data_IF_680032916646
#
_entry.id   IF_680032916646
#
_cell.length_a   1.000
_cell.length_b   1.000
_cell.length_c   1.000
_cell.angle_alpha   90.00
_cell.angle_beta   90.00
_cell.angle_gamma   90.00
#
_symmetry.space_group_name_H-M   'P 1'
#
loop_
_entity.id
_entity.type
_entity.pdbx_description
1 polymer ?
#
# COMPACT_ATOMS: atom_id res chain seq x y z
N UNK A 1 26.34 -42.27 -26.85
CA UNK A 1 26.67 -41.01 -26.77
C UNK A 1 25.62 -39.66 -27.34
N UNK A 2 24.82 -39.08 -25.63
CA UNK A 2 24.38 -37.95 -26.17
C UNK A 2 25.31 -36.95 -25.53
N UNK A 3 25.88 -35.84 -26.36
CA UNK A 3 25.25 -34.34 -25.62
C UNK A 3 23.52 -33.92 -26.45
N UNK A 4 22.48 -33.84 -25.31
CA UNK A 4 21.73 -32.54 -24.95
C UNK A 4 22.52 -31.22 -25.81
N UNK A 5 21.33 -30.89 -26.33
CA UNK A 5 21.41 -29.62 -26.51
C UNK A 5 20.53 -29.03 -25.85
N UNK A 6 20.44 -28.45 -25.38
CA UNK A 6 19.25 -27.93 -24.34
C UNK A 6 18.84 -26.52 -25.21
N UNK A 7 17.17 -26.92 -25.40
CA UNK A 7 16.45 -25.99 -26.14
C UNK A 7 16.34 -24.96 -24.87
N UNK A 8 17.17 -23.65 -25.07
CA UNK A 8 16.51 -22.11 -24.48
C UNK A 8 16.15 -21.95 -24.71
N UNK A 9 14.37 -21.69 -23.98
CA UNK A 9 14.02 -20.61 -24.82
C UNK A 9 14.38 -19.14 -24.53
N UNK A 10 15.18 -19.00 -25.81
CA UNK A 10 14.92 -17.10 -25.58
C UNK A 10 14.15 -16.86 -26.36
N UNK A 11 13.31 -16.24 -25.15
CA UNK A 11 12.32 -14.73 -25.26
C UNK A 11 12.48 -13.91 -24.06
N UNK A 12 12.76 -13.04 -23.41
CA UNK A 12 13.20 -11.93 -23.08
C UNK A 12 11.32 -11.29 -23.11
N UNK A 13 10.79 -12.01 -21.81
CA UNK A 13 9.97 -10.89 -21.63
C UNK A 13 10.85 -10.33 -20.90
N UNK A 14 10.50 -8.85 -20.88
CA UNK A 14 10.37 -7.66 -20.57
C UNK A 14 9.21 -8.27 -19.31
N UNK A 15 9.36 -8.46 -18.55
CA UNK A 15 8.49 -8.76 -17.60
C UNK A 15 8.78 -7.59 -16.40
N UNK A 16 8.08 -6.64 -17.36
CA UNK A 16 8.02 -5.25 -16.64
C UNK A 16 7.65 -6.22 -14.80
N UNK A 17 8.79 -5.40 -14.11
CA UNK A 17 8.43 -5.43 -12.37
C UNK A 17 7.38 -5.27 -11.88
N UNK A 18 6.31 -4.30 -12.78
CA UNK A 18 5.38 -3.55 -12.15
C UNK A 18 3.85 -4.49 -12.61
N UNK A 19 4.27 -5.55 -13.27
CA UNK A 19 3.30 -6.75 -13.20
C UNK A 19 3.53 -7.30 -12.60
N UNK A 20 4.48 -7.83 -12.24
CA UNK A 20 5.26 -8.86 -10.87
C UNK A 20 4.31 -8.00 -9.36
N UNK A 21 4.87 -6.67 -9.59
CA UNK A 21 4.59 -6.40 -7.94
C UNK A 21 2.97 -6.37 -8.19
N UNK A 22 1.96 -6.07 -8.89
CA UNK A 22 0.88 -6.09 -8.87
C UNK A 22 0.16 -7.23 -8.42
N UNK A 23 0.66 -8.12 -9.02
CA UNK A 23 0.38 -9.66 -8.82
C UNK A 23 0.53 -9.84 -7.26
N UNK A 24 1.36 -9.31 -6.76
CA UNK A 24 1.85 -9.62 -5.11
C UNK A 24 0.62 -8.97 -4.82
N UNK A 25 0.93 -8.00 -4.99
CA UNK A 25 -0.82 -6.96 -4.03
C UNK A 25 -1.73 -7.61 -4.20
N UNK A 26 -2.36 -8.13 -5.13
CA UNK A 26 -3.52 -8.37 -5.53
C UNK A 26 -3.63 -9.35 -5.30
N UNK A 27 -2.68 -10.85 -4.61
CA UNK A 27 -2.75 -12.48 -4.48
C UNK A 27 -2.96 -11.87 -2.67
N UNK A 28 -2.02 -11.28 -2.29
CA UNK A 28 -2.27 -10.70 -0.71
C UNK A 28 -3.46 -9.96 -0.10
N UNK A 29 -3.93 -9.13 -1.29
CA UNK A 29 -5.63 -8.41 -1.36
C UNK A 29 -6.63 -9.72 -1.27
N UNK A 30 -7.10 -10.81 -2.02
CA UNK A 30 -7.32 -12.13 -2.15
C UNK A 30 -7.63 -12.68 -1.27
N UNK A 31 -6.44 -13.08 -0.32
CA UNK A 31 -6.08 -14.01 0.72
C UNK A 31 -6.27 -12.82 1.96
N UNK A 32 -6.52 -12.20 2.03
CA UNK A 32 -7.11 -10.81 2.97
C UNK A 32 -5.95 -10.86 4.43
N UNK A 33 -4.94 -10.44 3.50
CA UNK A 33 -3.61 -10.65 4.24
C UNK A 33 -3.01 -8.95 4.46
N UNK A 34 -2.53 -9.01 5.47
CA UNK A 34 -1.14 -7.40 5.49
C UNK A 34 -0.58 -7.41 4.47
N UNK A 35 -0.42 -6.61 3.70
CA UNK A 35 1.05 -6.25 3.04
C UNK A 35 2.14 -5.63 3.24
N UNK A 36 3.12 -6.28 2.93
CA UNK A 36 4.21 -4.88 3.72
C UNK A 36 4.90 -4.88 2.12
N UNK A 37 5.01 -3.73 1.81
CA UNK A 37 5.29 -2.59 0.67
C UNK A 37 6.99 -2.39 1.00
N UNK A 38 7.82 -2.79 0.53
CA UNK A 38 9.29 -1.92 0.02
C UNK A 38 9.74 -1.25 -0.76
N UNK A 39 10.56 0.00 -0.28
CA UNK A 39 10.63 1.11 -1.60
C UNK A 39 12.12 0.71 -1.56
N UNK A 40 12.54 1.60 -3.01
CA UNK A 40 13.42 1.34 -3.51
C UNK A 40 15.26 2.02 -2.34
N UNK A 41 14.67 2.92 -1.40
CA UNK A 41 15.47 3.28 -0.37
C UNK A 41 15.60 2.30 0.85
N UNK A 42 14.72 1.33 0.92
CA UNK A 42 14.73 0.44 2.06
C UNK A 42 13.79 0.19 2.80
N UNK A 43 13.22 1.77 3.03
CA UNK A 43 11.72 1.82 3.68
C UNK A 43 10.75 0.51 3.51
N UNK A 44 10.20 0.68 4.26
CA UNK A 44 8.82 -0.41 4.66
C UNK A 44 7.85 -0.23 4.84
N UNK A 45 6.25 -0.05 4.12
CA UNK A 45 5.23 0.38 4.36
C UNK A 45 4.02 -0.80 4.32
N UNK A 46 3.49 -1.53 5.85
CA UNK A 46 2.68 -2.42 5.66
C UNK A 46 1.22 -1.84 6.11
N UNK A 47 0.28 -2.69 4.91
CA UNK A 47 -1.08 -2.08 5.13
C UNK A 47 -1.77 -3.15 4.93
N UNK A 48 -3.50 -3.27 5.65
CA UNK A 48 -4.26 -3.83 4.81
C UNK A 48 -5.44 -3.64 3.73
N UNK A 49 -5.43 -4.31 2.61
CA UNK A 49 -6.59 -3.73 1.38
C UNK A 49 -7.22 -4.10 2.05
N UNK A 50 -8.46 -3.23 2.70
CA UNK A 50 -9.77 -3.99 3.12
C UNK A 50 -10.80 -4.63 1.84
N UNK A 51 -11.15 -3.73 0.74
CA UNK A 51 -11.84 -3.66 -0.72
C UNK A 51 -11.44 -2.16 -1.48
N UNK A 52 -11.64 -2.65 -2.73
CA UNK A 52 -11.61 -1.15 -3.84
C UNK A 52 -12.74 -0.88 -4.13
N UNK A 53 -13.25 0.28 -4.62
CA UNK A 53 -14.68 0.74 -5.47
C UNK A 53 -14.22 1.79 -6.42
N UNK A 54 -14.50 1.59 -7.78
CA UNK A 54 -14.25 2.23 -9.22
C UNK A 54 -14.03 3.83 -8.98
N UNK A 55 -15.10 4.49 -7.97
CA UNK A 55 -15.53 6.02 -7.80
C UNK A 55 -14.56 6.43 -6.80
N UNK A 56 -14.67 5.81 -5.51
CA UNK A 56 -13.42 6.38 -4.31
C UNK A 56 -11.96 5.81 -4.16
N UNK A 57 -12.05 4.85 -4.73
CA UNK A 57 -10.18 4.64 -4.56
C UNK A 57 -10.26 2.86 -3.82
N UNK A 58 -9.07 2.71 -3.43
CA UNK A 58 -8.85 1.77 -2.49
C UNK A 58 -9.22 1.76 -1.08
N UNK A 59 -9.92 1.26 -0.27
CA UNK A 59 -9.78 1.34 1.21
C UNK A 59 -8.72 0.53 1.89
N UNK A 60 -7.58 1.08 2.43
CA UNK A 60 -6.76 0.73 3.03
C UNK A 60 -6.79 1.04 4.62
N UNK A 61 -6.22 -0.07 5.60
CA UNK A 61 -5.86 0.26 6.93
C UNK A 61 -4.76 -0.08 7.18
N UNK A 62 -4.11 0.76 7.89
CA UNK A 62 -2.81 0.96 8.73
C UNK A 62 -2.61 1.08 10.16
N UNK A 63 -1.90 0.84 10.92
CA UNK A 63 -1.35 1.00 12.64
C UNK A 63 -1.01 2.16 12.91
N UNK A 64 -2.32 2.68 13.54
CA UNK A 64 -1.89 4.37 13.60
C UNK A 64 -0.79 4.40 14.28
N UNK A 65 -0.11 4.06 15.35
CA UNK A 65 1.10 4.14 16.06
C UNK A 65 2.67 3.85 15.32
N UNK A 66 1.93 3.65 13.94
CA UNK A 66 3.40 3.42 13.07
C UNK A 66 3.93 4.59 12.04
N UNK A 67 2.58 5.23 12.24
CA UNK A 67 2.70 6.35 10.48
C UNK A 67 2.39 7.50 11.40
N UNK A 68 3.15 8.70 10.13
CA UNK A 68 2.57 10.13 10.89
C UNK A 68 1.20 10.29 10.21
N UNK A 69 0.44 10.09 10.87
CA UNK A 69 -1.18 10.75 10.32
C UNK A 69 -1.41 11.89 10.75
N UNK A 70 -1.48 12.90 9.52
CA UNK A 70 -2.04 14.90 9.90
C UNK A 70 -3.70 14.41 9.18
N UNK A 71 -4.17 15.58 9.81
CA UNK A 71 -5.75 15.81 9.10
C UNK A 71 -5.55 16.85 9.80
N UNK A 72 -6.21 18.10 8.58
CA UNK A 72 -6.14 19.09 9.14
C UNK A 72 -5.07 20.55 9.38
N UNK A 73 -3.73 19.53 9.26
CA UNK A 73 -2.64 20.31 10.03
C UNK A 73 -2.15 19.79 11.03
N UNK A 74 -3.23 18.89 11.95
CA UNK A 74 -3.06 18.24 13.13
C UNK A 74 -3.10 16.84 12.85
N UNK A 75 -1.64 16.28 13.49
CA UNK A 75 -0.95 14.95 14.14
C UNK A 75 -2.08 14.50 14.46
N UNK A 76 -2.56 13.08 14.36
CA UNK A 76 -3.62 12.05 14.22
C UNK A 76 -2.59 11.09 15.16
N UNK A 77 -2.61 11.11 16.40
CA UNK A 77 -2.32 10.11 17.74
C UNK A 77 -2.91 9.18 18.66
N UNK A 78 -3.86 9.75 18.55
CA UNK A 78 -5.26 8.95 19.42
C UNK A 78 -6.65 8.58 18.84
N UNK A 79 -6.95 7.80 19.37
CA UNK A 79 -8.45 7.06 18.40
C UNK A 79 -9.67 8.67 18.65
N UNK A 80 -9.33 9.69 19.58
CA UNK A 80 -10.48 10.56 19.90
C UNK A 80 -9.93 11.98 18.82
N UNK A 81 -8.73 11.70 18.42
CA UNK A 81 -8.19 12.92 16.58
C UNK A 81 -8.88 12.23 15.70
N UNK A 82 -8.83 10.63 15.56
CA UNK A 82 -9.02 9.95 14.47
C UNK A 82 -10.31 9.84 14.38
N UNK A 83 -11.27 9.89 15.16
CA UNK A 83 -13.13 10.15 14.79
C UNK A 83 -13.42 11.12 14.56
N UNK A 84 -12.65 12.68 15.09
CA UNK A 84 -13.01 13.71 14.71
C UNK A 84 -12.42 13.78 13.11
N UNK A 85 -11.65 13.38 12.62
CA UNK A 85 -11.35 13.00 11.65
C UNK A 85 -11.58 12.33 10.10
N UNK A 86 -13.18 11.26 10.73
CA UNK A 86 -13.90 10.59 9.58
C UNK A 86 -14.13 11.34 8.71
N UNK A 87 -14.14 11.21 7.53
CA UNK A 87 -14.96 11.94 6.21
C UNK A 87 -14.24 13.40 5.87
N UNK A 88 -12.54 13.52 6.55
CA UNK A 88 -12.15 14.56 6.56
C UNK A 88 -10.60 13.91 5.13
N UNK A 89 -10.33 14.69 4.32
CA UNK A 89 -9.34 14.34 3.86
C UNK A 89 -7.65 14.80 4.78
N UNK A 90 -6.62 13.89 4.75
CA UNK A 90 -5.52 13.71 5.70
C UNK A 90 -4.31 12.87 4.81
N UNK A 91 -3.24 13.13 5.48
CA UNK A 91 -1.83 12.82 4.79
C UNK A 91 -0.96 11.82 5.85
N UNK A 92 -1.01 11.02 5.07
CA UNK A 92 0.19 9.90 5.38
C UNK A 92 1.31 9.87 5.36
N UNK A 93 2.35 10.27 5.99
CA UNK A 93 3.78 10.48 5.81
C UNK A 93 4.44 9.27 6.09
N UNK A 94 5.16 8.69 5.35
CA UNK A 94 6.26 7.88 5.44
C UNK A 94 7.81 8.70 5.91
N UNK A 95 8.55 7.37 6.07
CA UNK A 95 10.19 8.19 6.58
C UNK A 95 10.97 8.55 5.50
N UNK A 96 10.13 8.34 4.58
CA UNK A 96 11.11 8.81 3.01
C UNK A 96 10.39 10.02 2.32
N UNK A 97 9.84 10.32 3.22
CA UNK A 97 9.06 11.34 2.68
C UNK A 97 7.83 11.19 1.54
N UNK A 98 7.94 10.23 1.14
CA UNK A 98 6.47 9.34 1.11
C UNK A 98 5.23 10.30 1.26
N UNK A 99 4.34 10.78 1.09
CA UNK A 99 3.39 11.08 1.56
C UNK A 99 2.16 10.60 0.49
N UNK A 100 0.88 9.89 1.65
CA UNK A 100 -0.38 9.51 0.70
C UNK A 100 -1.35 10.16 1.26
N UNK A 101 -2.35 11.28 0.28
CA UNK A 101 -3.06 11.60 0.76
C UNK A 101 -4.86 10.04 0.82
N UNK A 102 -5.42 10.70 1.62
CA UNK A 102 -6.86 9.84 2.12
C UNK A 102 -7.91 10.27 2.95
N UNK A 103 -8.76 9.70 2.67
CA UNK A 103 -9.97 10.19 3.69
C UNK A 103 -10.31 9.15 4.49
N UNK A 104 -10.18 9.55 6.04
CA UNK A 104 -10.87 8.81 6.89
C UNK A 104 -11.64 8.24 7.15
N UNK A 105 -12.15 6.59 6.39
CA UNK A 105 -13.35 6.20 6.77
C UNK A 105 -13.67 6.07 8.24
N UNK A 106 -12.65 4.99 9.33
CA UNK A 106 -12.81 5.41 10.30
C UNK A 106 -11.59 4.75 11.53
N UNK A 107 -11.60 4.21 12.29
CA UNK A 107 -10.87 2.98 12.80
C UNK A 107 -11.40 1.93 13.99
N UNK A 108 -10.94 0.49 13.01
CA UNK A 108 -10.74 -0.22 13.82
C UNK A 108 -10.81 -0.72 15.24
N UNK A 109 -10.84 -1.97 15.94
CA UNK A 109 -11.18 -2.52 17.17
C UNK A 109 -9.00 -2.46 17.47
N UNK A 110 -8.42 -2.94 16.80
CA UNK A 110 -6.97 -2.74 16.96
C UNK A 110 -6.11 -1.48 16.86
N UNK A 111 -6.62 -0.48 16.44
CA UNK A 111 -6.30 0.86 16.18
C UNK A 111 -5.76 1.34 14.93
N UNK A 112 -5.97 0.48 14.11
CA UNK A 112 -5.90 0.45 12.46
C UNK A 112 -6.92 1.54 11.93
N UNK A 113 -6.98 2.64 11.38
CA UNK A 113 -7.33 3.37 11.08
C UNK A 113 -7.42 3.31 9.67
N UNK A 114 -8.54 3.15 8.91
CA UNK A 114 -9.24 2.58 7.45
C UNK A 114 -9.14 4.21 6.72
N UNK A 115 -8.73 4.32 5.73
CA UNK A 115 -8.95 5.77 4.75
C UNK A 115 -8.73 5.18 2.95
N UNK A 116 -9.82 5.70 2.86
CA UNK A 116 -9.97 5.73 0.79
C UNK A 116 -9.38 6.63 0.18
N UNK A 117 -8.26 5.42 -0.27
CA UNK A 117 -6.65 6.25 -0.89
C UNK A 117 -7.16 6.55 -2.49
N UNK A 118 -7.21 7.72 -3.25
CA UNK A 118 -7.30 7.62 -4.46
C UNK A 118 -6.46 6.77 -5.13
N UNK A 119 -7.01 6.38 -6.35
CA UNK A 119 -6.31 5.22 -7.07
C UNK A 119 -5.32 6.39 -8.11
N UNK A 120 -4.86 7.41 -8.16
CA UNK A 120 -4.34 7.76 -8.48
C UNK A 120 -2.81 8.81 -7.76
N UNK A 121 -3.22 9.01 -6.60
CA UNK A 121 -2.65 8.40 -5.06
C UNK A 121 -1.43 7.47 -5.24
N UNK A 122 -2.18 6.43 -5.45
CA UNK A 122 -1.46 4.87 -5.62
C UNK A 122 -0.50 4.70 -6.57
N UNK A 123 -0.66 5.19 -8.14
CA UNK A 123 -0.13 5.20 -8.62
C UNK A 123 1.35 6.31 -8.95
N UNK A 124 0.85 7.69 -8.20
CA UNK A 124 1.93 8.81 -8.41
C UNK A 124 3.12 7.70 -7.65
N UNK A 125 2.70 6.98 -6.31
CA UNK A 125 4.04 6.20 -5.50
C UNK A 125 4.53 5.05 -5.69
N UNK A 126 3.79 4.08 -6.74
CA UNK A 126 3.82 2.64 -7.29
C UNK A 126 5.38 2.91 -7.93
N UNK A 127 5.81 3.73 -8.46
CA UNK A 127 7.29 3.78 -9.10
C UNK A 127 8.28 3.46 -8.19
N UNK A 128 8.42 3.77 -6.75
CA UNK A 128 9.04 3.80 -6.03
C UNK A 128 9.04 2.34 -4.87
N UNK A 129 7.93 1.54 -5.28
CA UNK A 129 7.82 0.30 -4.80
C UNK A 129 8.56 -0.65 -5.55
N UNK A 130 9.35 -1.32 -4.29
CA UNK A 130 10.05 -2.24 -5.38
C UNK A 130 9.38 -3.62 -5.01
N UNK A 131 9.00 -4.09 -3.62
CA UNK A 131 8.93 -5.56 -3.20
C UNK A 131 7.53 -5.05 -2.79
N UNK A 132 6.36 -6.58 -2.73
CA UNK A 132 5.07 -6.46 -1.99
C UNK A 132 5.10 -8.01 -1.94
N UNK A 133 5.16 -8.33 -0.41
CA UNK A 133 5.09 -9.50 0.76
C UNK A 133 3.74 -9.25 1.39
N UNK A 134 3.28 -10.18 1.45
CA UNK A 134 1.89 -10.72 2.78
C UNK A 134 2.49 -11.23 4.00
N UNK A 135 2.36 -10.70 5.05
CA UNK A 135 2.39 -10.30 6.19
C UNK A 135 1.49 -11.07 6.98
#
# INVERSE_FOLDING_TARGET
MYPNNPYQPFYPYFYDYRQGLFQKILACYQQKRWIRLSFRDGTTAEGLIRTYDPLRGVLIYVPMQRYTISCEGVRVDSLQKAQNCIGKRSTLSLSNNISLTFTIEGVDQSQNIGGWVNINELMSVSGQVVDANCI
#
